data_IF_175862869065
#
_entry.id   IF_175862869065
#
_cell.length_a   1.000
_cell.length_b   1.000
_cell.length_c   1.000
_cell.angle_alpha   90.00
_cell.angle_beta   90.00
_cell.angle_gamma   90.00
#
_symmetry.space_group_name_H-M   'P 1'
#
loop_
_entity.id
_entity.type
_entity.pdbx_description
1 polymer ?
#
# COMPACT_ATOMS: atom_id res chain seq x y z
N UNK A 1 6.61 21.60 -11.55
CA UNK A 1 7.27 22.13 -10.63
C UNK A 1 8.94 21.26 -10.76
N UNK A 2 10.00 21.95 -10.12
CA UNK A 2 11.19 21.49 -10.48
C UNK A 2 11.32 21.24 -9.08
N UNK A 3 11.87 19.86 -9.00
CA UNK A 3 11.97 18.79 -8.04
C UNK A 3 13.50 18.70 -7.30
N UNK A 4 14.24 19.01 -6.92
CA UNK A 4 15.78 19.19 -6.30
C UNK A 4 15.99 17.52 -6.47
N UNK A 5 15.30 16.79 -6.12
CA UNK A 5 15.44 15.25 -5.23
C UNK A 5 14.13 14.86 -6.14
N UNK A 6 14.54 12.91 -6.10
CA UNK A 6 12.94 12.01 -6.11
C UNK A 6 12.53 11.90 -5.12
N UNK A 7 13.00 12.29 -4.12
CA UNK A 7 12.13 12.27 -2.83
C UNK A 7 11.14 13.43 -2.34
N UNK A 8 12.15 14.62 -2.67
CA UNK A 8 10.97 15.75 -3.00
C UNK A 8 9.28 15.38 -3.70
N UNK A 9 9.80 14.59 -5.08
CA UNK A 9 8.98 14.46 -6.27
C UNK A 9 7.85 13.45 -5.55
N UNK A 10 8.21 12.65 -4.82
CA UNK A 10 7.54 11.34 -4.40
C UNK A 10 6.60 11.87 -2.83
N UNK A 11 6.65 12.60 -2.06
CA UNK A 11 6.83 13.28 -1.11
C UNK A 11 5.46 14.20 -1.51
N UNK A 12 5.79 15.15 -2.88
CA UNK A 12 4.90 15.79 -3.30
C UNK A 12 3.76 14.90 -3.96
N UNK A 13 4.11 13.81 -4.63
CA UNK A 13 3.42 13.03 -4.99
C UNK A 13 2.24 11.92 -4.26
N UNK A 14 2.64 12.06 -2.47
CA UNK A 14 2.11 11.13 -1.89
C UNK A 14 1.06 12.14 -1.13
N UNK A 15 1.24 13.67 -0.89
CA UNK A 15 0.08 14.57 -0.19
C UNK A 15 -0.21 15.81 -1.60
N UNK A 16 0.61 16.20 -2.31
CA UNK A 16 0.33 17.20 -2.90
C UNK A 16 0.47 19.04 -2.47
N UNK A 17 0.69 19.90 -2.61
CA UNK A 17 0.48 20.68 -1.53
C UNK A 17 -0.68 22.01 -2.03
N UNK A 18 -1.50 21.14 -2.32
CA UNK A 18 -2.96 21.90 -2.53
C UNK A 18 -3.08 22.91 -3.64
N UNK A 19 -1.96 23.17 -4.02
CA UNK A 19 -2.16 24.66 -4.68
C UNK A 19 -2.34 24.14 -6.68
N UNK A 20 -2.31 22.77 -6.98
CA UNK A 20 -2.39 22.35 -8.35
C UNK A 20 -3.37 21.10 -8.11
N UNK A 21 -4.49 20.93 -7.36
CA UNK A 21 -5.55 19.88 -7.51
C UNK A 21 -6.94 19.94 -7.00
N UNK A 22 -7.83 19.50 -6.98
CA UNK A 22 -9.04 19.58 -6.31
C UNK A 22 -9.15 18.57 -5.92
N UNK A 23 -9.15 18.64 -4.45
CA UNK A 23 -8.83 17.61 -3.57
C UNK A 23 -10.56 16.60 -3.94
N UNK A 24 -11.45 17.19 -3.80
CA UNK A 24 -12.98 16.77 -3.85
C UNK A 24 -12.85 15.91 -5.65
N UNK A 25 -12.52 16.54 -6.21
CA UNK A 25 -12.31 15.35 -7.53
C UNK A 25 -11.68 14.07 -7.65
N UNK A 26 -12.43 12.70 -7.67
CA UNK A 26 -11.86 11.31 -7.59
C UNK A 26 -10.50 11.25 -8.45
N UNK A 27 -9.89 11.96 -9.41
CA UNK A 27 -9.03 11.79 -9.84
C UNK A 27 -8.68 13.17 -10.67
N UNK A 28 -7.57 13.40 -9.93
CA UNK A 28 -6.32 14.48 -10.50
C UNK A 28 -5.00 14.19 -11.33
N UNK A 29 -5.36 14.05 -12.25
CA UNK A 29 -4.14 14.05 -13.23
C UNK A 29 -3.32 15.10 -13.29
N UNK A 30 -2.07 15.24 -13.20
CA UNK A 30 -0.81 15.90 -13.09
C UNK A 30 0.02 15.40 -14.13
N UNK A 31 0.51 16.72 -15.06
CA UNK A 31 1.68 16.95 -15.72
C UNK A 31 2.64 17.54 -15.18
N UNK A 32 4.03 17.10 -15.56
CA UNK A 32 4.95 18.20 -14.75
C UNK A 32 5.32 17.85 -15.86
N UNK A 33 6.29 19.64 -16.80
CA UNK A 33 6.35 19.68 -17.38
C UNK A 33 8.21 19.96 -17.87
N UNK A 34 7.89 19.65 -17.34
CA UNK A 34 9.54 20.29 -16.37
C UNK A 34 10.69 18.69 -16.17
N UNK A 35 10.11 17.61 -16.18
CA UNK A 35 10.54 16.60 -16.44
C UNK A 35 9.63 15.18 -16.80
N UNK A 36 8.34 15.60 -17.61
CA UNK A 36 7.62 15.04 -18.22
C UNK A 36 6.64 13.85 -17.79
N UNK A 37 7.07 13.87 -15.52
CA UNK A 37 6.21 13.33 -15.14
C UNK A 37 4.63 13.02 -14.95
N UNK A 38 3.85 12.25 -15.43
CA UNK A 38 2.38 12.52 -15.22
C UNK A 38 2.14 11.30 -13.66
N UNK A 39 1.68 12.26 -12.83
CA UNK A 39 0.96 11.61 -11.67
C UNK A 39 -0.56 11.49 -11.80
N UNK A 40 -0.96 10.77 -11.11
CA UNK A 40 -2.14 10.49 -10.94
C UNK A 40 -2.73 10.33 -8.81
N UNK A 41 -3.12 11.64 -8.65
CA UNK A 41 -3.66 11.88 -7.14
C UNK A 41 -5.31 11.24 -7.15
N UNK A 42 -5.48 9.99 -7.03
CA UNK A 42 -6.87 9.73 -6.56
C UNK A 42 -7.83 9.28 -5.03
N UNK A 43 -8.81 9.71 -5.19
CA UNK A 43 -9.82 9.62 -4.34
C UNK A 43 -10.31 8.47 -3.76
N UNK A 44 -9.72 8.07 -2.89
CA UNK A 44 -9.88 6.25 -2.39
C UNK A 44 -11.30 6.00 -1.93
N UNK A 45 -12.00 6.71 -1.33
CA UNK A 45 -13.26 6.42 -1.29
C UNK A 45 -14.04 6.14 -3.18
N UNK A 46 -13.66 6.58 -4.05
CA UNK A 46 -14.13 6.82 -5.35
C UNK A 46 -14.30 5.28 -5.65
N UNK A 47 -12.82 4.61 -5.57
CA UNK A 47 -12.39 3.18 -6.19
C UNK A 47 -11.37 3.08 -5.50
N UNK A 48 -11.25 1.58 -5.95
CA UNK A 48 -9.88 0.73 -5.94
C UNK A 48 -8.61 0.99 -6.76
N UNK A 49 -7.48 0.53 -5.79
CA UNK A 49 -6.11 0.51 -7.08
C UNK A 49 -6.22 -0.13 -8.19
N UNK A 50 -6.81 -1.00 -8.45
CA UNK A 50 -6.84 -2.09 -9.48
C UNK A 50 -7.95 -1.01 -10.69
N UNK A 51 -9.24 -0.77 -10.13
CA UNK A 51 -9.56 0.35 -11.23
C UNK A 51 -8.92 1.04 -11.56
N UNK A 52 -8.27 2.27 -10.37
CA UNK A 52 -7.35 3.10 -11.34
C UNK A 52 -5.62 2.67 -12.17
N UNK A 53 -5.59 1.51 -12.16
CA UNK A 53 -4.02 0.25 -12.53
C UNK A 53 -5.08 0.27 -14.07
N UNK A 54 -6.11 -0.15 -13.91
CA UNK A 54 -6.82 -0.44 -15.19
C UNK A 54 -7.29 0.99 -16.44
N UNK A 55 -7.43 1.74 -15.55
CA UNK A 55 -7.52 3.18 -16.44
C UNK A 55 -6.34 3.86 -17.08
N UNK A 56 -5.28 3.97 -16.28
CA UNK A 56 -3.79 3.99 -16.33
C UNK A 56 -3.22 3.23 -17.49
N UNK A 57 -3.41 2.12 -17.31
CA UNK A 57 -3.62 1.28 -18.23
C UNK A 57 -3.64 1.23 -20.06
N UNK A 58 -4.90 1.82 -19.89
CA UNK A 58 -5.71 1.91 -21.50
C UNK A 58 -5.13 3.30 -21.50
N UNK A 59 -4.93 4.09 -20.82
CA UNK A 59 -4.66 5.62 -20.79
C UNK A 59 -3.02 5.93 -21.64
N UNK A 60 -2.86 4.70 -21.00
CA UNK A 60 -1.04 5.00 -21.68
C UNK A 60 -0.91 3.68 -23.05
N UNK A 61 -1.88 2.82 -23.09
CA UNK A 61 -2.10 2.03 -24.92
C UNK A 61 -2.39 3.00 -25.64
N UNK A 62 -3.51 3.65 -25.51
CA UNK A 62 -3.96 4.63 -26.26
C UNK A 62 -3.49 5.66 -26.37
N UNK A 63 -2.39 6.16 -25.47
CA UNK A 63 -1.31 7.40 -25.80
C UNK A 63 -0.68 7.37 -26.85
N UNK A 64 -0.51 5.59 -27.39
CA UNK A 64 0.64 5.10 -28.54
C UNK A 64 -0.58 5.41 -29.73
N UNK A 65 -1.53 5.57 -30.04
CA UNK A 65 -2.59 6.25 -31.01
C UNK A 65 -2.90 7.44 -30.80
N UNK A 66 -2.81 8.48 -30.94
CA UNK A 66 -3.02 10.32 -30.35
C UNK A 66 -3.49 10.43 -31.58
N UNK A 67 -4.96 10.64 -31.91
CA UNK A 67 -5.41 11.14 -33.01
C UNK A 67 -5.69 12.98 -32.47
N UNK A 68 -5.01 13.32 -33.63
CA UNK A 68 -4.75 15.12 -33.65
C UNK A 68 -6.54 15.41 -33.28
N UNK A 69 -6.57 16.55 -32.71
CA UNK A 69 -8.31 16.30 -32.73
C UNK A 69 -8.36 17.96 -33.36
N UNK A 70 -9.18 18.15 -34.07
CA UNK A 70 -9.22 19.08 -35.28
C UNK A 70 -10.49 19.88 -34.06
N UNK A 71 -10.34 19.72 -32.70
CA UNK A 71 -10.97 20.91 -31.96
C UNK A 71 -10.43 21.94 -31.50
N UNK A 72 -10.70 23.19 -32.02
CA UNK A 72 -10.25 24.22 -31.75
C UNK A 72 -10.88 25.45 -31.22
N UNK A 73 -11.16 24.59 -29.89
CA UNK A 73 -11.58 25.55 -28.41
C UNK A 73 -10.53 25.74 -27.59
N UNK A 74 -11.01 27.60 -27.29
CA UNK A 74 -10.60 27.88 -25.94
C UNK A 74 -10.55 27.47 -24.65
N UNK A 75 -9.49 27.70 -23.62
CA UNK A 75 -9.75 27.21 -22.52
C UNK A 75 -10.07 28.81 -22.05
N UNK A 76 -11.54 28.29 -21.02
CA UNK A 76 -12.24 29.47 -20.53
C UNK A 76 -11.72 29.03 -18.49
N UNK A 77 -11.01 30.61 -18.53
CA UNK A 77 -10.96 30.94 -17.19
C UNK A 77 -11.70 31.09 -16.39
N UNK A 78 -11.70 29.86 -15.49
CA UNK A 78 -13.11 30.25 -14.40
C UNK A 78 -12.19 30.87 -13.48
N UNK A 79 -13.34 32.16 -13.10
CA UNK A 79 -12.66 33.25 -11.91
C UNK A 79 -13.22 33.07 -11.05
N UNK A 80 -13.52 32.25 -9.44
CA UNK A 80 -14.27 32.48 -8.36
C UNK A 80 -13.80 33.71 -7.24
N UNK A 81 -14.91 34.51 -7.24
CA UNK A 81 -14.18 35.52 -6.15
C UNK A 81 -14.63 34.82 -4.78
N UNK A 82 -13.60 34.97 -4.11
CA UNK A 82 -13.30 34.56 -2.74
C UNK A 82 -13.27 35.85 -2.04
N UNK A 83 -14.29 35.87 -0.93
CA UNK A 83 -14.22 36.87 0.01
C UNK A 83 -13.21 37.07 1.27
N UNK A 84 -12.42 37.77 1.58
CA UNK A 84 -11.44 37.96 2.63
C UNK A 84 -11.37 37.19 3.62
N UNK A 85 -12.35 36.63 4.07
CA UNK A 85 -12.55 35.70 5.22
C UNK A 85 -12.31 34.79 5.20
N UNK A 86 -12.96 34.27 3.58
CA UNK A 86 -12.42 32.86 2.88
C UNK A 86 -11.46 32.72 2.58
N UNK A 87 -10.50 33.45 1.69
CA UNK A 87 -8.96 33.92 1.74
C UNK A 87 -8.19 33.52 2.60
N UNK A 88 -8.56 33.75 3.81
CA UNK A 88 -7.44 33.81 4.91
C UNK A 88 -7.74 32.19 5.53
N UNK A 89 -9.17 31.74 5.79
CA UNK A 89 -9.53 30.44 6.09
C UNK A 89 -8.66 29.65 4.89
N UNK A 90 -8.74 30.05 3.82
CA UNK A 90 -7.75 28.75 2.68
C UNK A 90 -6.50 28.86 3.04
N UNK A 91 -5.71 30.16 3.46
CA UNK A 91 -4.39 30.10 3.86
C UNK A 91 -4.30 29.30 4.80
N UNK A 92 -4.78 29.75 6.11
CA UNK A 92 -4.68 29.01 7.26
C UNK A 92 -4.76 27.64 7.24
N UNK A 93 -6.17 26.83 6.46
CA UNK A 93 -6.01 25.67 6.07
C UNK A 93 -5.21 25.01 5.39
N UNK A 94 -4.24 25.89 4.33
CA UNK A 94 -3.04 25.29 3.78
C UNK A 94 -2.23 25.46 4.20
N UNK A 95 -1.84 26.15 5.03
CA UNK A 95 -0.57 25.62 6.23
C UNK A 95 -0.61 25.34 7.36
N UNK A 96 -1.91 24.84 7.77
CA UNK A 96 -1.72 23.63 8.34
C UNK A 96 -1.73 22.54 7.88
N UNK A 97 -2.56 22.22 6.77
CA UNK A 97 -2.08 21.32 5.69
C UNK A 97 -0.62 20.51 5.48
N UNK A 98 0.08 21.86 4.77
CA UNK A 98 1.64 21.59 4.87
C UNK A 98 2.36 21.12 5.65
N UNK A 99 1.78 21.26 7.41
CA UNK A 99 2.65 21.52 8.32
C UNK A 99 2.19 19.97 8.78
N UNK A 100 1.68 19.51 8.46
CA UNK A 100 0.69 18.00 8.75
C UNK A 100 0.95 17.05 7.72
N UNK A 101 1.38 17.43 6.26
CA UNK A 101 1.70 16.37 5.31
C UNK A 101 3.07 16.56 5.21
N UNK A 102 3.93 17.20 5.87
CA UNK A 102 5.37 17.32 5.96
C UNK A 102 6.61 16.46 7.14
N UNK A 103 5.10 16.00 7.71
CA UNK A 103 5.60 14.62 8.90
C UNK A 103 5.42 13.68 8.16
N UNK A 104 5.15 13.08 6.92
CA UNK A 104 5.04 11.86 6.24
C UNK A 104 6.43 12.14 5.16
N UNK A 105 6.72 10.98 5.00
CA UNK A 105 7.83 10.97 4.26
C UNK A 105 7.90 9.38 3.57
N UNK A 106 8.57 9.36 2.10
CA UNK A 106 8.61 8.05 1.58
C UNK A 106 9.96 7.76 1.02
N UNK A 107 10.73 6.19 1.56
CA UNK A 107 11.44 5.72 0.78
C UNK A 107 11.06 4.72 -0.08
N UNK A 108 11.77 4.74 -1.10
CA UNK A 108 12.33 3.44 -2.21
C UNK A 108 12.88 2.34 -2.35
N UNK A 109 12.88 1.26 -2.37
CA UNK A 109 14.30 0.53 -1.56
C UNK A 109 13.86 -0.58 -3.24
N UNK A 110 14.94 -0.14 -4.13
CA UNK A 110 15.13 -1.46 -5.27
C UNK A 110 16.13 -2.90 -4.35
N UNK A 111 15.60 -3.79 -4.64
CA UNK A 111 16.12 -5.13 -4.26
C UNK A 111 16.12 -6.00 -5.44
N UNK A 112 17.41 -6.37 -5.87
CA UNK A 112 17.88 -7.59 -7.22
C UNK A 112 16.78 -8.54 -6.47
N UNK A 113 15.88 -9.58 -7.09
CA UNK A 113 15.50 -10.68 -6.79
C UNK A 113 14.86 -11.12 -8.25
N UNK A 114 15.25 -11.92 -8.61
CA UNK A 114 14.80 -12.57 -10.31
C UNK A 114 13.75 -13.30 -10.49
N UNK A 115 12.95 -13.21 -11.25
CA UNK A 115 12.01 -14.27 -11.30
C UNK A 115 12.90 -15.62 -11.47
N UNK A 116 14.14 -16.34 -11.77
CA UNK A 116 14.30 -17.35 -11.53
C UNK A 116 15.21 -17.86 -10.27
N UNK A 117 14.60 -16.67 -9.60
CA UNK A 117 15.09 -16.71 -7.85
C UNK A 117 14.05 -17.40 -7.37
N UNK A 118 12.64 -17.31 -7.84
CA UNK A 118 11.69 -17.41 -7.48
C UNK A 118 10.84 -18.39 -8.18
N UNK A 119 11.15 -19.23 -9.32
CA UNK A 119 10.76 -20.28 -9.40
C UNK A 119 9.71 -21.21 -9.14
N UNK A 120 10.15 -21.78 -7.75
CA UNK A 120 9.22 -22.82 -7.18
C UNK A 120 7.81 -22.11 -6.26
N UNK A 121 8.25 -20.47 -6.59
CA UNK A 121 6.96 -19.92 -5.56
C UNK A 121 6.52 -18.54 -5.58
N UNK A 122 5.43 -18.72 -5.24
CA UNK A 122 4.79 -16.74 -5.94
C UNK A 122 5.79 -15.80 -5.26
N UNK A 123 6.72 -15.10 -6.21
CA UNK A 123 7.31 -13.59 -5.62
C UNK A 123 6.37 -12.64 -4.93
N UNK A 124 4.94 -12.72 -5.10
CA UNK A 124 4.30 -12.12 -3.85
C UNK A 124 4.21 -12.48 -3.02
N UNK A 125 3.94 -13.31 -2.07
CA UNK A 125 4.41 -14.50 -1.40
C UNK A 125 5.56 -14.70 -0.75
N UNK A 126 7.22 -14.45 -1.43
CA UNK A 126 8.18 -14.41 -0.64
C UNK A 126 8.67 -12.69 -0.17
N UNK A 127 7.84 -11.93 -0.90
CA UNK A 127 7.75 -10.45 -0.94
C UNK A 127 6.99 -10.47 0.31
N UNK A 128 5.98 -10.73 0.60
CA UNK A 128 5.72 -10.71 2.20
C UNK A 128 6.17 -11.44 3.10
N UNK A 129 6.84 -12.51 2.69
CA UNK A 129 7.45 -12.84 4.03
C UNK A 129 8.66 -12.30 4.28
N UNK A 130 9.25 -11.72 3.54
CA UNK A 130 10.71 -10.90 3.49
C UNK A 130 10.10 -9.72 4.25
N UNK A 131 8.71 -9.12 4.22
CA UNK A 131 8.23 -8.46 5.04
C UNK A 131 7.79 -7.93 6.37
N UNK A 132 7.89 -9.47 6.62
CA UNK A 132 7.55 -10.34 7.92
C UNK A 132 8.81 -10.09 8.53
N UNK A 133 9.83 -10.67 7.84
CA UNK A 133 11.18 -10.88 8.39
C UNK A 133 11.16 -9.54 8.95
N UNK A 134 11.22 -8.74 8.14
CA UNK A 134 11.28 -6.84 8.15
C UNK A 134 11.64 -6.32 9.23
N UNK A 135 9.77 -6.66 9.82
CA UNK A 135 8.99 -5.91 10.80
C UNK A 135 9.65 -6.75 11.79
N UNK A 136 9.92 -8.05 11.96
CA UNK A 136 10.22 -8.71 13.36
C UNK A 136 11.43 -8.30 13.77
N UNK A 137 12.01 -7.80 12.80
CA UNK A 137 14.16 -7.74 12.99
C UNK A 137 14.03 -5.97 13.44
N UNK A 138 13.17 -5.03 12.88
CA UNK A 138 12.95 -3.96 13.38
C UNK A 138 12.18 -3.53 14.51
N UNK A 139 10.94 -4.34 14.77
CA UNK A 139 9.96 -4.02 16.21
C UNK A 139 10.44 -5.37 17.41
N UNK A 140 11.34 -6.26 17.14
CA UNK A 140 11.72 -7.28 18.04
C UNK A 140 9.89 -8.08 18.09
N UNK A 141 9.03 -8.02 17.51
CA UNK A 141 7.89 -8.51 17.97
C UNK A 141 6.81 -8.48 16.09
N UNK A 142 6.23 -9.01 16.24
CA UNK A 142 5.09 -9.49 15.19
C UNK A 142 3.80 -8.42 15.45
N UNK A 143 3.89 -7.32 14.41
CA UNK A 143 2.64 -6.63 14.28
C UNK A 143 1.63 -6.94 13.16
N UNK A 144 0.12 -6.57 13.04
CA UNK A 144 -0.49 -6.98 12.20
C UNK A 144 -0.23 -6.23 10.91
N UNK A 145 -0.17 -7.10 10.15
CA UNK A 145 0.01 -6.82 8.39
C UNK A 145 -1.59 -7.31 7.64
N UNK A 146 -1.90 -5.88 6.94
CA UNK A 146 -2.73 -5.55 6.02
C UNK A 146 -2.73 -5.87 4.41
N UNK A 147 -3.16 -6.62 3.19
CA UNK A 147 -2.91 -6.89 2.33
C UNK A 147 -3.95 -6.71 1.55
N UNK A 148 -4.12 -5.89 0.42
CA UNK A 148 -5.51 -5.76 -0.29
C UNK A 148 -5.85 -7.04 -1.12
N UNK A 149 -6.75 -7.48 -0.94
CA UNK A 149 -6.94 -8.20 -2.47
C UNK A 149 -8.30 -7.57 -3.09
N UNK A 150 -8.28 -7.72 -4.06
CA UNK A 150 -9.29 -7.10 -4.95
C UNK A 150 -10.46 -7.93 -5.32
N UNK A 151 -11.53 -7.59 -4.98
CA UNK A 151 -13.00 -8.22 -5.29
C UNK A 151 -13.77 -8.30 -6.76
N UNK A 152 -13.44 -7.34 -7.42
CA UNK A 152 -14.26 -6.89 -8.97
C UNK A 152 -14.54 -8.38 -9.91
N UNK A 153 -14.33 -9.38 -8.93
CA UNK A 153 -15.08 -10.64 -9.56
C UNK A 153 -16.96 -10.87 -9.02
N UNK A 154 -17.27 -9.93 -8.18
CA UNK A 154 -18.42 -10.05 -7.62
C UNK A 154 -19.08 -8.73 -8.07
N UNK A 155 -20.29 -8.73 -7.81
CA UNK A 155 -20.81 -7.86 -8.04
C UNK A 155 -21.23 -6.36 -7.40
N UNK A 156 -20.50 -5.50 -7.61
CA UNK A 156 -20.46 -4.08 -6.42
C UNK A 156 -18.88 -4.77 -5.48
N UNK A 157 -18.19 -5.04 -6.00
CA UNK A 157 -16.84 -5.72 -5.30
C UNK A 157 -15.99 -4.73 -5.00
N UNK A 158 -15.50 -4.45 -3.81
CA UNK A 158 -14.24 -3.39 -3.53
C UNK A 158 -13.12 -4.27 -3.27
N UNK A 159 -12.50 -4.52 -2.11
CA UNK A 159 -11.48 -5.38 -1.51
C UNK A 159 -11.97 -6.22 -0.22
N UNK A 160 -11.51 -7.23 0.05
CA UNK A 160 -11.11 -8.16 0.98
C UNK A 160 -9.77 -7.90 1.75
N UNK A 161 -9.34 -8.42 2.62
CA UNK A 161 -7.67 -8.09 3.57
C UNK A 161 -7.98 -10.28 3.45
N UNK A 162 -6.25 -9.55 3.18
CA UNK A 162 -5.40 -10.96 3.48
C UNK A 162 -4.84 -10.85 4.88
N UNK A 163 -4.28 -11.72 5.47
CA UNK A 163 -3.55 -11.38 6.95
C UNK A 163 -2.40 -12.36 6.45
N UNK A 164 -1.09 -12.06 6.05
CA UNK A 164 -0.29 -12.16 5.69
C UNK A 164 0.90 -12.89 6.66
N UNK A 165 0.40 -12.08 7.69
CA UNK A 165 1.04 -12.97 9.09
C UNK A 165 0.21 -14.04 9.55
N UNK A 166 0.63 -15.34 9.05
CA UNK A 166 0.22 -16.43 9.98
C UNK A 166 1.01 -17.17 10.70
N UNK A 167 1.07 -18.06 11.29
CA UNK A 167 1.72 -18.63 12.45
C UNK A 167 3.13 -19.64 11.85
N UNK A 168 2.51 -20.17 10.45
CA UNK A 168 3.47 -20.58 9.13
C UNK A 168 4.46 -19.34 9.05
N UNK A 169 3.82 -18.15 8.20
CA UNK A 169 5.06 -17.09 8.21
C UNK A 169 6.00 -17.06 9.50
N UNK A 170 5.35 -17.05 10.57
CA UNK A 170 6.52 -16.50 12.05
C UNK A 170 7.13 -17.84 11.61
N UNK A 171 7.04 -18.96 11.64
CA UNK A 171 8.19 -19.94 11.65
C UNK A 171 8.75 -20.19 10.89
N UNK A 172 8.72 -19.65 9.62
CA UNK A 172 9.40 -19.42 8.49
C UNK A 172 10.69 -18.36 8.91
N UNK A 173 9.82 -17.48 9.30
CA UNK A 173 10.72 -15.96 9.78
C UNK A 173 11.91 -16.13 10.62
N UNK A 174 11.39 -17.03 11.40
CA UNK A 174 12.60 -17.60 12.96
C UNK A 174 13.13 -18.16 12.45
N UNK A 175 13.22 -19.15 11.70
CA UNK A 175 14.35 -19.84 11.17
C UNK A 175 14.94 -19.66 10.15
N UNK A 176 14.50 -18.28 9.69
CA UNK A 176 15.21 -17.27 8.36
C UNK A 176 16.09 -16.71 9.24
N UNK A 177 15.84 -15.97 10.39
CA UNK A 177 16.78 -15.32 11.43
C UNK A 177 17.86 -16.11 11.65
N UNK A 178 17.73 -16.84 11.95
CA UNK A 178 18.74 -18.27 12.24
C UNK A 178 20.01 -18.39 11.60
N UNK A 179 19.14 -18.90 10.17
CA UNK A 179 19.85 -19.59 9.63
C UNK A 179 20.99 -20.44 10.03
N UNK A 180 20.13 -21.71 10.80
CA UNK A 180 21.07 -22.80 10.83
C UNK A 180 20.87 -23.62 10.01
N UNK A 181 19.81 -24.63 9.67
CA UNK A 181 19.46 -25.54 9.07
C UNK A 181 18.91 -25.34 7.72
N UNK A 182 19.50 -25.39 6.31
CA UNK A 182 19.10 -24.90 5.13
C UNK A 182 17.53 -25.97 5.15
N UNK A 183 17.32 -26.81 5.15
CA UNK A 183 16.43 -27.92 5.30
C UNK A 183 15.13 -27.31 5.86
N UNK A 184 15.23 -27.42 6.95
CA UNK A 184 13.93 -26.50 7.57
C UNK A 184 13.66 -25.74 7.20
N UNK A 185 14.77 -24.70 6.68
CA UNK A 185 14.21 -23.20 6.55
C UNK A 185 13.82 -23.24 5.07
N UNK A 186 13.69 -24.60 4.18
CA UNK A 186 13.21 -24.60 2.55
C UNK A 186 11.57 -25.15 3.16
N UNK A 187 12.08 -26.36 3.65
CA UNK A 187 10.54 -26.91 3.92
C UNK A 187 9.33 -26.10 4.83
N UNK A 188 9.68 -25.20 5.96
CA UNK A 188 9.05 -24.03 6.54
C UNK A 188 8.50 -22.69 5.26
N UNK A 189 9.36 -22.59 4.73
CA UNK A 189 9.27 -21.72 3.30
C UNK A 189 8.21 -22.22 2.44
N UNK A 190 8.14 -23.59 2.06
CA UNK A 190 7.36 -24.11 1.54
C UNK A 190 5.79 -24.04 1.81
N UNK A 191 5.67 -24.44 3.24
CA UNK A 191 4.74 -24.39 4.05
C UNK A 191 4.16 -23.11 4.59
N UNK A 192 4.69 -22.01 4.11
CA UNK A 192 4.36 -20.80 3.96
C UNK A 192 4.25 -20.17 3.09
N UNK A 193 4.65 -20.28 2.47
CA UNK A 193 3.95 -20.42 0.74
C UNK A 193 2.61 -20.41 0.45
N UNK A 194 2.01 -22.24 1.09
CA UNK A 194 1.24 -22.35 0.20
C UNK A 194 -0.25 -22.36 1.46
N UNK A 195 0.34 -21.77 2.70
CA UNK A 195 -0.53 -20.60 3.51
C UNK A 195 -0.99 -19.48 3.04
N UNK A 196 -0.04 -18.76 2.66
CA UNK A 196 -0.51 -17.62 2.47
C UNK A 196 -0.80 -17.35 0.87
N UNK A 197 -0.93 -18.70 -0.31
CA UNK A 197 -1.61 -18.60 -1.09
C UNK A 197 -3.27 -19.25 -1.28
N UNK A 198 -3.28 -20.14 -0.13
CA UNK A 198 -4.65 -20.02 0.21
C UNK A 198 -5.18 -19.46 0.91
N UNK A 199 -5.24 -18.53 1.68
CA UNK A 199 -5.42 -17.37 2.14
C UNK A 199 -5.87 -16.36 1.17
N UNK A 200 -5.20 -16.60 0.26
CA UNK A 200 -5.29 -15.24 -1.31
C UNK A 200 -6.24 -16.01 -2.03
N UNK A 201 -6.40 -17.51 -1.84
CA UNK A 201 -7.62 -17.87 -2.62
C UNK A 201 -8.98 -17.98 -1.94
N UNK A 202 -8.55 -17.83 -0.69
CA UNK A 202 -9.97 -17.86 0.08
C UNK A 202 -10.31 -16.27 0.55
N UNK A 203 -9.60 -15.47 0.21
CA UNK A 203 -10.07 -14.14 0.07
C UNK A 203 -10.63 -14.18 -1.27
N UNK A 204 -10.25 -14.08 -2.44
CA UNK A 204 -11.17 -14.27 -3.45
C UNK A 204 -12.13 -15.25 -4.10
N UNK A 205 -12.58 -15.98 -2.94
CA UNK A 205 -13.67 -16.38 -3.15
C UNK A 205 -14.48 -15.55 -1.91
N UNK A 206 -14.34 -14.77 -1.53
CA UNK A 206 -14.97 -14.20 -0.28
C UNK A 206 -15.66 -14.46 1.37
N UNK A 207 -14.31 -15.27 1.33
CA UNK A 207 -13.88 -15.88 2.44
C UNK A 207 -13.61 -15.66 2.98
N UNK A 208 -12.67 -14.29 2.93
CA UNK A 208 -11.88 -13.63 4.45
C UNK A 208 -12.96 -13.08 5.29
N UNK A 209 -12.06 -12.84 6.53
CA UNK A 209 -12.87 -12.47 7.84
C UNK A 209 -13.12 -10.82 8.03
N UNK A 210 -12.05 -10.26 7.23
CA UNK A 210 -12.08 -8.90 7.31
C UNK A 210 -13.77 -7.93 7.17
N UNK A 211 -13.93 -8.14 5.89
CA UNK A 211 -15.31 -7.53 5.73
C UNK A 211 -16.40 -8.16 6.47
N UNK A 212 -16.31 -9.32 6.49
CA UNK A 212 -17.60 -9.93 7.43
C UNK A 212 -17.95 -9.18 8.86
N UNK A 213 -16.74 -9.27 9.42
CA UNK A 213 -16.47 -8.81 10.85
C UNK A 213 -17.03 -7.29 10.58
N UNK A 214 -15.98 -6.49 9.54
CA UNK A 214 -16.65 -5.25 9.58
C UNK A 214 -18.23 -5.07 9.35
N UNK A 215 -18.74 -5.99 8.21
CA UNK A 215 -20.43 -5.75 8.24
C UNK A 215 -20.99 -5.89 9.31
N UNK A 216 -20.47 -6.83 10.45
CA UNK A 216 -21.33 -7.42 11.24
C UNK A 216 -20.92 -6.08 12.39
N UNK A 217 -19.72 -5.42 12.60
CA UNK A 217 -19.64 -3.80 13.18
C UNK A 217 -20.24 -3.20 13.06
N UNK A 218 -20.81 -2.68 11.85
CA UNK A 218 -21.79 -1.85 11.28
C UNK A 218 -23.19 -1.95 11.63
N UNK A 219 -23.63 -3.20 11.73
CA UNK A 219 -24.95 -3.74 11.95
C UNK A 219 -25.51 -3.46 13.30
N UNK A 220 -24.38 -3.37 14.57
CA UNK A 220 -24.25 -3.51 15.98
C UNK A 220 -25.64 -2.11 16.49
N UNK A 221 -25.33 -1.29 15.17
CA UNK A 221 -26.54 0.07 15.64
C UNK A 221 -27.63 -0.11 15.42
N UNK A 222 -28.23 -1.42 14.72
CA UNK A 222 -29.73 -1.68 14.55
C UNK A 222 -29.83 -2.67 15.55
N UNK A 223 -29.44 -3.13 16.23
CA UNK A 223 -28.99 -4.46 16.94
C UNK A 223 -30.01 -4.10 18.22
N UNK A 224 -30.45 -5.66 19.06
CA UNK A 224 -30.80 -5.19 20.16
C UNK A 224 -30.19 -5.11 21.74
N UNK A 225 -30.77 -4.53 22.91
CA UNK A 225 -29.44 -4.20 23.75
C UNK A 225 -28.36 -4.94 24.05
N UNK A 226 -29.15 -6.58 23.92
CA UNK A 226 -28.09 -7.97 24.18
C UNK A 226 -27.20 -7.89 23.35
N UNK A 227 -27.56 -8.43 22.11
CA UNK A 227 -26.82 -8.29 20.79
C UNK A 227 -25.94 -7.23 20.75
N UNK A 228 -26.05 -6.17 20.92
CA UNK A 228 -25.12 -4.83 21.26
C UNK A 228 -24.00 -5.27 22.12
N UNK A 229 -24.39 -5.36 23.53
CA UNK A 229 -23.59 -5.67 24.47
C UNK A 229 -22.55 -7.12 24.24
N UNK A 230 -23.26 -8.13 23.49
CA UNK A 230 -22.16 -9.07 23.21
C UNK A 230 -21.20 -8.71 22.22
N UNK A 231 -21.55 -8.03 21.26
CA UNK A 231 -21.14 -7.69 20.31
C UNK A 231 -20.01 -6.60 20.72
N UNK A 232 -20.00 -5.44 21.53
CA UNK A 232 -19.38 -4.78 21.88
C UNK A 232 -17.86 -5.61 22.29
N UNK A 233 -18.53 -6.26 23.25
CA UNK A 233 -17.24 -7.09 24.25
C UNK A 233 -16.12 -7.63 23.29
N UNK A 234 -16.81 -8.45 22.45
CA UNK A 234 -16.03 -8.79 21.50
C UNK A 234 -15.12 -7.45 20.03
N UNK A 235 -15.72 -6.77 19.70
CA UNK A 235 -14.88 -5.72 19.16
C UNK A 235 -14.18 -4.51 19.64
N UNK A 236 -14.56 -4.54 21.46
CA UNK A 236 -13.32 -3.83 21.77
C UNK A 236 -12.14 -4.66 22.78
N UNK A 237 -12.47 -6.13 22.35
CA UNK A 237 -11.41 -6.71 23.09
C UNK A 237 -10.09 -6.55 22.08
N UNK A 238 -9.34 -6.91 23.18
CA UNK A 238 -7.64 -6.30 22.54
C UNK A 238 -7.42 -7.53 21.55
N UNK A 239 -7.67 -8.50 21.46
CA UNK A 239 -7.46 -9.30 20.42
C UNK A 239 -7.64 -8.58 18.95
N UNK A 240 -9.21 -8.08 18.60
CA UNK A 240 -9.83 -7.37 17.57
C UNK A 240 -9.05 -5.96 17.41
N UNK A 241 -8.78 -5.72 18.63
CA UNK A 241 -7.83 -3.95 18.35
C UNK A 241 -6.69 -4.47 17.42
N UNK A 242 -5.79 -5.10 18.07
CA UNK A 242 -4.43 -5.90 17.33
C UNK A 242 -4.58 -6.31 16.09
N UNK A 243 -5.50 -6.88 15.78
CA UNK A 243 -6.10 -7.04 14.58
C UNK A 243 -6.16 -6.25 13.24
N UNK A 244 -7.06 -4.79 13.72
CA UNK A 244 -7.29 -4.03 12.94
C UNK A 244 -6.82 -2.61 12.95
N UNK A 245 -5.55 -2.96 13.84
CA UNK A 245 -4.59 -1.53 13.76
C UNK A 245 -3.85 -1.19 12.58
N UNK A 246 -3.75 -2.64 11.62
CA UNK A 246 -3.08 -2.61 10.49
C UNK A 246 -1.65 -2.22 10.08
N UNK A 247 -0.45 -2.66 11.02
CA UNK A 247 0.34 -1.77 11.59
C UNK A 247 1.32 -1.63 10.11
N UNK A 248 1.61 -2.77 9.72
CA UNK A 248 2.09 -2.84 7.98
C UNK A 248 0.86 -2.56 7.13
N UNK A 249 0.67 -2.06 6.66
CA UNK A 249 -0.62 -1.19 5.45
C UNK A 249 0.15 -1.94 4.29
N UNK A 250 -0.29 -3.01 2.77
CA UNK A 250 0.54 -3.30 2.05
C UNK A 250 -0.54 -3.24 0.64
N UNK A 251 -0.08 -3.30 -0.33
CA UNK A 251 -0.90 -3.31 -1.27
C UNK A 251 0.29 -3.55 -2.90
N UNK A 252 0.12 -4.39 -3.58
CA UNK A 252 0.88 -4.88 -4.61
C UNK A 252 0.20 -4.36 -5.78
N UNK A 253 1.05 -3.51 -6.75
CA UNK A 253 0.54 -3.30 -7.97
C UNK A 253 0.78 -4.38 -9.29
N UNK A 254 1.65 -5.14 -8.94
CA UNK A 254 1.93 -6.43 -9.71
C UNK A 254 2.99 -5.85 -10.99
N UNK A 255 3.55 -6.42 -11.70
CA UNK A 255 4.31 -6.25 -13.11
C UNK A 255 3.76 -5.16 -13.68
N UNK A 256 4.25 -4.03 -13.49
CA UNK A 256 3.69 -3.00 -14.59
C UNK A 256 4.19 -2.47 -15.46
N UNK A 257 4.75 -2.46 -16.34
CA UNK A 257 5.97 -1.72 -16.84
C UNK A 257 5.70 -0.13 -17.23
N UNK A 258 4.28 0.47 -17.02
CA UNK A 258 3.99 1.67 -17.14
C UNK A 258 3.11 2.69 -15.78
N UNK A 259 3.48 1.86 -14.97
CA UNK A 259 3.30 2.30 -13.34
C UNK A 259 4.55 2.46 -13.04
N UNK A 260 5.31 3.68 -12.28
CA UNK A 260 6.62 3.94 -11.58
C UNK A 260 6.12 3.27 -10.28
N UNK A 261 5.04 4.24 -9.84
CA UNK A 261 4.94 4.48 -8.39
C UNK A 261 3.56 4.41 -7.85
N UNK A 262 3.29 3.32 -7.10
CA UNK A 262 2.41 3.88 -6.43
C UNK A 262 2.40 3.81 -4.48
N UNK A 263 1.68 5.10 -4.54
CA UNK A 263 2.00 5.93 -3.21
C UNK A 263 0.85 6.29 -2.11
N UNK A 264 0.82 5.84 -0.54
CA UNK A 264 -0.43 5.97 -0.22
C UNK A 264 0.28 6.21 1.19
N UNK A 265 -0.55 6.85 2.62
CA UNK A 265 0.52 7.01 3.93
C UNK A 265 0.03 6.08 4.76
N UNK A 266 0.93 6.22 5.95
CA UNK A 266 0.87 4.94 6.67
C UNK A 266 -1.14 4.87 7.34
N UNK A 267 -1.56 4.01 7.53
CA UNK A 267 -2.96 4.01 8.20
C UNK A 267 -3.33 4.48 9.58
N UNK A 268 -1.88 3.98 10.41
CA UNK A 268 -1.64 4.14 11.69
C UNK A 268 -0.50 4.90 12.22
N UNK A 269 -0.47 6.20 12.80
CA UNK A 269 0.89 7.04 12.95
C UNK A 269 2.11 6.08 13.49
N UNK A 270 1.84 5.04 14.13
CA UNK A 270 3.06 4.00 14.37
C UNK A 270 3.58 3.10 13.25
N UNK A 271 2.50 2.89 12.66
CA UNK A 271 2.55 1.89 11.22
C UNK A 271 3.51 2.45 10.57
N UNK A 272 3.58 1.43 9.10
CA UNK A 272 4.04 1.36 7.64
C UNK A 272 3.23 1.65 6.98
N UNK A 273 2.82 2.50 5.33
CA UNK A 273 2.46 2.02 4.08
C UNK A 273 3.45 1.64 3.57
N UNK A 274 3.11 0.13 2.63
CA UNK A 274 4.05 -0.07 1.97
C UNK A 274 3.40 -0.83 0.68
N UNK A 275 3.42 0.22 -0.66
CA UNK A 275 3.08 -0.46 -1.56
C UNK A 275 4.79 -1.57 -2.22
N UNK A 276 4.91 -2.26 -2.68
CA UNK A 276 5.13 -3.01 -3.26
C UNK A 276 4.87 -3.58 -4.97
N UNK A 277 6.02 -3.66 -5.97
CA UNK A 277 6.22 -3.61 -7.13
C UNK A 277 6.71 -5.09 -7.61
N UNK A 278 7.04 -5.79 -8.53
CA UNK A 278 7.80 -6.53 -9.30
C UNK A 278 7.97 -6.87 -10.46
N UNK A 279 8.90 -6.82 -10.59
CA UNK A 279 9.58 -6.79 -12.46
C UNK A 279 10.76 -8.34 -12.41
N UNK A 280 11.16 -8.29 -13.82
CA UNK A 280 11.51 -9.35 -14.31
C UNK A 280 13.07 -9.58 -13.33
N UNK A 281 13.40 -8.72 -12.57
CA UNK A 281 15.27 -8.26 -12.05
C UNK A 281 15.17 -8.06 -10.72
N UNK A 282 14.03 -7.12 -10.77
CA UNK A 282 13.95 -6.61 -8.74
C UNK A 282 12.65 -6.75 -8.43
N UNK A 283 12.73 -6.11 -6.74
CA UNK A 283 11.11 -5.98 -6.46
C UNK A 283 11.89 -4.59 -5.61
N UNK A 284 10.72 -3.98 -5.48
CA UNK A 284 10.82 -2.57 -5.63
C UNK A 284 9.20 -2.22 -4.36
N UNK A 285 10.07 -1.98 -2.95
CA UNK A 285 9.31 -1.77 -2.16
C UNK A 285 9.48 0.17 -1.73
N UNK A 286 7.90 0.41 -1.47
CA UNK A 286 8.04 2.18 -1.04
C UNK A 286 7.35 1.78 -0.04
N UNK A 287 8.29 2.31 0.95
CA UNK A 287 8.12 2.61 2.53
C UNK A 287 7.44 4.22 2.97
N UNK A 288 6.48 4.09 2.89
CA UNK A 288 5.84 5.76 3.92
C UNK A 288 5.91 5.40 5.35
N UNK A 289 5.74 6.52 5.74
CA UNK A 289 5.71 6.85 7.28
C UNK A 289 5.73 7.92 7.63
N UNK A 290 5.47 8.21 8.70
CA UNK A 290 5.25 9.09 9.68
C UNK A 290 6.62 9.71 10.97
N UNK A 291 7.15 10.98 10.40
CA UNK A 291 8.48 11.24 10.90
C UNK A 291 9.02 10.05 12.47
N UNK A 292 8.31 10.21 13.42
CA UNK A 292 8.77 9.41 14.62
C UNK A 292 9.15 8.26 14.08
N UNK A 293 8.42 7.68 12.87
CA UNK A 293 9.01 6.49 12.71
C UNK A 293 10.58 6.19 11.69
N UNK A 294 10.91 7.56 11.39
CA UNK A 294 11.79 7.51 10.22
C UNK A 294 13.17 6.58 10.50
N UNK A 295 13.77 6.10 12.01
CA UNK A 295 14.74 5.05 12.16
C UNK A 295 14.15 3.97 12.13
N UNK A 296 12.76 3.37 12.49
CA UNK A 296 12.13 2.32 12.21
C UNK A 296 11.93 1.82 10.77
N UNK A 297 11.83 2.76 9.59
CA UNK A 297 11.63 2.99 8.63
C UNK A 297 13.27 2.51 7.43
N UNK A 298 13.87 3.08 8.26
CA UNK A 298 15.12 2.99 8.01
C UNK A 298 16.13 1.43 8.10
N UNK A 299 15.47 1.01 9.87
CA UNK A 299 15.69 -0.29 10.07
C UNK A 299 15.32 -1.29 9.27
N UNK A 300 13.36 -0.56 8.74
CA UNK A 300 13.01 -2.08 8.05
C UNK A 300 13.58 -2.17 6.39
N UNK A 301 14.16 -0.97 5.65
CA UNK A 301 14.34 -0.79 4.81
C UNK A 301 15.63 -1.87 4.74
N UNK A 302 16.84 -1.82 5.67
CA UNK A 302 17.85 -2.60 5.69
C UNK A 302 17.40 -4.01 6.04
N UNK A 303 16.87 -4.52 6.83
CA UNK A 303 16.01 -5.67 7.15
C UNK A 303 15.49 -6.73 5.97
N UNK A 304 14.48 -5.34 5.02
CA UNK A 304 14.06 -6.16 4.00
C UNK A 304 15.10 -6.86 2.90
N UNK A 305 16.33 -5.54 2.74
CA UNK A 305 17.75 -5.86 1.83
C UNK A 305 18.31 -7.62 2.95
N UNK A 306 18.02 -7.81 4.08
CA UNK A 306 18.96 -9.00 4.80
C UNK A 306 18.00 -9.74 4.42
N UNK A 307 16.94 -10.12 4.84
CA UNK A 307 15.75 -10.81 3.81
C UNK A 307 15.80 -11.43 2.74
N UNK A 308 15.77 -10.54 1.68
CA UNK A 308 16.01 -11.15 0.01
C UNK A 308 17.73 -11.92 0.07
N UNK A 309 18.78 -11.66 0.78
CA UNK A 309 20.21 -11.81 0.49
C UNK A 309 19.77 -12.99 1.53
N UNK A 310 19.09 -13.60 2.63
CA UNK A 310 19.01 -14.60 3.24
C UNK A 310 18.24 -15.52 2.39
N UNK A 311 16.88 -15.13 2.10
CA UNK A 311 16.14 -16.07 0.98
C UNK A 311 16.75 -16.06 -0.48
N UNK A 312 17.69 -15.49 -0.81
CA UNK A 312 18.81 -16.59 -2.23
C UNK A 312 19.74 -17.35 -2.00
N UNK A 313 20.00 -17.30 -0.41
CA UNK A 313 20.92 -18.16 0.03
C UNK A 313 20.29 -19.29 0.38
N UNK A 314 18.91 -19.58 0.26
CA UNK A 314 18.25 -20.96 1.05
C UNK A 314 18.67 -21.71 -0.12
N UNK A 315 18.75 -21.84 -1.46
CA UNK A 315 19.06 -23.18 -2.07
C UNK A 315 19.84 -22.35 -2.97
N UNK A 316 21.13 -21.67 -3.22
CA UNK A 316 22.13 -21.63 -3.49
C UNK A 316 23.36 -22.84 -2.66
#
# INVERSE_FOLDING_TARGET
KDFKSEEEKREYMLYLDGSNSWILKPLNFIYNLNDKAFFLNSDHTFEDAGTTIEIIRRAFENSKNIRKSDVNSKAILIKEFVDEKNAKKIKEEKEKYLKLSAKFSCNDLHLELKNEDCQKFSKDSIMQLIMIYAQYKTYGKFNSVYEAVDMREYEFGRTECVRPLSVEAVDFVKLLDKFEDKQEIQDALEIANNEHKNRIKSAKKAQGVDRHLFGLKQMIQKADDKTKKDALEFFNSMGYEKLSQNFISTTCTGTLDFIGYLLFTPVVWEGLGVTYLKTNDEVIYLISYHEKQKENAKNFAKYLNEGVEKFKKIYS
#
